data_IF_877305253976
#
_entry.id   IF_877305253976
#
_cell.length_a   1.000
_cell.length_b   1.000
_cell.length_c   1.000
_cell.angle_alpha   90.00
_cell.angle_beta   90.00
_cell.angle_gamma   90.00
#
_symmetry.space_group_name_H-M   'P 1'
#
loop_
_entity.id
_entity.type
_entity.pdbx_description
1 polymer ?
#
# COMPACT_ATOMS: atom_id res chain seq x y z
N UNK A 1 -6.42 -10.25 -9.29
CA UNK A 1 -6.81 -8.25 -8.98
C UNK A 1 -5.97 -7.64 -7.86
N UNK A 2 -5.05 -8.06 -7.19
CA UNK A 2 -3.67 -8.09 -6.89
C UNK A 2 -2.93 -7.70 -7.23
N UNK A 3 -2.43 -8.51 -8.80
CA UNK A 3 -1.42 -8.53 -9.70
C UNK A 3 -2.03 -7.25 -10.37
N UNK A 4 -2.96 -6.85 -10.59
CA UNK A 4 -3.78 -5.75 -11.55
C UNK A 4 -3.16 -4.64 -10.34
N UNK A 5 -3.85 -4.31 -9.53
CA UNK A 5 -3.63 -3.40 -8.44
C UNK A 5 -1.99 -3.41 -8.19
N UNK A 6 -1.07 -4.51 -8.17
CA UNK A 6 0.68 -4.20 -8.58
C UNK A 6 1.16 -3.37 -9.82
N UNK A 7 0.35 -3.89 -10.91
CA UNK A 7 0.71 -3.51 -12.33
C UNK A 7 0.43 -1.75 -12.21
N UNK A 8 -1.04 -1.44 -12.13
CA UNK A 8 -1.75 -0.13 -11.97
C UNK A 8 -0.85 0.57 -10.95
N UNK A 9 0.02 0.21 -9.73
CA UNK A 9 0.38 1.06 -9.39
C UNK A 9 2.42 1.29 -9.58
N UNK A 10 2.77 0.52 -10.07
CA UNK A 10 4.11 0.31 -11.13
C UNK A 10 3.98 1.61 -12.25
N UNK A 11 2.85 1.79 -12.70
CA UNK A 11 2.15 2.51 -14.10
C UNK A 11 2.59 3.99 -13.20
N UNK A 12 1.63 4.09 -11.98
CA UNK A 12 1.15 5.43 -11.28
C UNK A 12 2.26 5.86 -11.00
N UNK A 13 3.23 5.40 -10.72
CA UNK A 13 4.77 5.46 -9.49
C UNK A 13 5.51 5.74 -10.81
N UNK A 14 5.83 5.71 -12.52
CA UNK A 14 6.56 5.75 -13.32
C UNK A 14 6.14 7.24 -13.81
N UNK A 15 4.49 7.40 -14.12
CA UNK A 15 3.97 8.16 -15.10
C UNK A 15 3.01 9.68 -13.82
N UNK A 16 3.03 9.35 -12.60
CA UNK A 16 2.35 10.59 -11.70
C UNK A 16 2.87 12.22 -12.61
N UNK A 17 4.05 12.53 -12.62
CA UNK A 17 4.74 13.38 -12.84
C UNK A 17 4.20 14.21 -14.02
N UNK A 18 3.57 13.34 -14.73
CA UNK A 18 3.11 13.49 -15.89
C UNK A 18 1.26 13.92 -16.00
N UNK A 19 1.32 13.51 -14.92
CA UNK A 19 -0.36 13.77 -14.33
C UNK A 19 -0.79 14.78 -13.61
N UNK A 20 -1.88 15.98 -14.56
CA UNK A 20 -2.50 16.49 -13.63
C UNK A 20 -3.26 16.05 -12.27
N UNK A 21 -2.98 17.04 -11.45
CA UNK A 21 -4.13 16.79 -9.98
C UNK A 21 -5.01 15.68 -9.98
N UNK A 22 -5.52 16.25 -10.93
CA UNK A 22 -7.53 16.05 -10.65
C UNK A 22 -7.28 14.07 -11.59
N UNK A 23 -6.41 14.25 -12.45
CA UNK A 23 -5.91 12.53 -12.88
C UNK A 23 -5.41 12.12 -12.03
N UNK A 24 -4.49 12.08 -10.96
CA UNK A 24 -4.45 11.51 -9.73
C UNK A 24 -4.91 11.08 -8.98
N UNK A 25 -5.90 12.34 -8.57
CA UNK A 25 -7.14 11.99 -7.89
C UNK A 25 -7.61 10.58 -8.30
N UNK A 26 -8.57 10.87 -8.97
CA UNK A 26 -9.11 9.57 -10.26
C UNK A 26 -8.57 8.27 -9.76
N UNK A 27 -7.15 8.33 -10.35
CA UNK A 27 -6.22 7.36 -10.03
C UNK A 27 -6.46 6.26 -8.50
N UNK A 28 -5.94 7.42 -8.07
CA UNK A 28 -6.17 7.02 -6.13
C UNK A 28 -7.81 6.58 -6.10
N UNK A 29 -8.52 7.18 -6.46
CA UNK A 29 -9.84 6.50 -5.94
C UNK A 29 -10.29 4.89 -6.85
N UNK A 30 -9.45 4.66 -7.85
CA UNK A 30 -9.72 3.64 -8.37
C UNK A 30 -9.14 2.41 -7.49
N UNK A 31 -7.90 3.06 -7.02
CA UNK A 31 -7.35 2.06 -6.69
C UNK A 31 -7.44 1.73 -5.15
N UNK A 32 -8.22 2.64 -3.96
CA UNK A 32 -9.29 2.42 -3.15
C UNK A 32 -10.51 1.59 -3.35
N UNK A 33 -10.97 1.79 -4.35
CA UNK A 33 -12.36 1.28 -4.76
C UNK A 33 -11.72 -0.02 -4.88
N UNK A 34 -10.70 -0.31 -6.17
CA UNK A 34 -9.97 -1.90 -5.99
C UNK A 34 -9.96 -2.68 -4.49
N UNK A 35 -8.55 -1.67 -3.32
CA UNK A 35 -8.87 -1.83 -2.06
C UNK A 35 -10.06 -2.66 -1.36
N UNK A 36 -11.34 -1.87 -1.47
CA UNK A 36 -12.37 -1.86 -1.22
C UNK A 36 -12.81 -3.25 -1.36
N UNK A 37 -13.27 -3.81 -2.83
CA UNK A 37 -13.34 -4.93 -3.17
C UNK A 37 -12.15 -6.44 -2.79
N UNK A 38 -11.29 -6.02 -2.93
CA UNK A 38 -10.53 -7.26 -2.31
C UNK A 38 -10.35 -7.40 -0.70
N UNK A 39 -11.34 -6.68 0.45
CA UNK A 39 -11.33 -6.72 1.27
C UNK A 39 -12.69 -7.27 1.51
N UNK A 40 -13.62 -7.52 0.82
CA UNK A 40 -15.28 -7.93 0.70
C UNK A 40 -14.63 -9.00 -0.04
N UNK A 41 -13.61 -9.88 -0.23
CA UNK A 41 -13.46 -11.15 -0.70
C UNK A 41 -13.35 -12.23 0.24
N UNK A 42 -14.22 -13.45 0.11
CA UNK A 42 -14.04 -14.67 1.01
C UNK A 42 -12.75 -14.97 1.55
N UNK A 43 -11.56 -14.83 0.58
CA UNK A 43 -10.16 -15.75 0.68
C UNK A 43 -8.97 -14.75 0.98
N UNK A 44 -9.09 -13.89 2.39
CA UNK A 44 -7.53 -12.90 1.99
C UNK A 44 -6.96 -12.80 3.26
N UNK A 45 -5.78 -13.46 3.13
CA UNK A 45 -4.87 -13.39 5.07
C UNK A 45 -3.94 -12.38 5.26
N UNK A 46 -4.28 -11.47 4.16
CA UNK A 46 -3.52 -10.43 3.97
C UNK A 46 -4.52 -9.01 4.33
N UNK A 47 -5.54 -8.89 5.06
CA UNK A 47 -6.55 -8.36 5.01
C UNK A 47 -6.29 -6.92 6.37
N UNK A 48 -5.27 -7.07 7.03
CA UNK A 48 -4.60 -5.88 7.88
C UNK A 48 -3.46 -5.05 7.13
N UNK A 49 -2.64 -5.70 6.08
CA UNK A 49 -2.17 -4.30 5.05
C UNK A 49 -3.40 -4.54 4.29
N UNK A 50 -4.00 -4.44 3.69
CA UNK A 50 -5.01 -4.04 2.78
C UNK A 50 -5.86 -2.99 3.70
N UNK A 51 -5.90 -3.41 5.43
CA UNK A 51 -6.75 -2.11 5.55
C UNK A 51 -5.99 -0.85 5.99
N UNK A 52 -4.79 -1.47 6.31
CA UNK A 52 -3.77 0.35 6.09
C UNK A 52 -3.67 0.82 5.48
N UNK A 53 -3.12 0.06 4.01
CA UNK A 53 -2.96 0.52 2.72
C UNK A 53 -4.29 1.47 2.50
N UNK A 54 -5.29 1.06 2.19
CA UNK A 54 -6.61 1.75 2.35
C UNK A 54 -6.57 3.39 3.25
N UNK A 55 -6.36 3.09 4.46
CA UNK A 55 -6.61 4.29 4.97
C UNK A 55 -5.24 5.26 4.58
N UNK A 56 -3.59 4.56 4.32
CA UNK A 56 -2.91 5.73 3.59
C UNK A 56 -3.47 6.28 2.72
N UNK A 57 -3.54 5.86 1.50
CA UNK A 57 -4.49 5.82 0.35
C UNK A 57 -5.71 7.53 0.82
N UNK A 58 -6.42 7.01 1.51
CA UNK A 58 -7.73 8.04 2.05
C UNK A 58 -7.02 9.10 2.52
N UNK A 59 -6.02 9.28 3.40
CA UNK A 59 -4.95 10.28 3.82
C UNK A 59 -4.92 11.08 2.78
N UNK A 60 -3.88 10.26 1.43
CA UNK A 60 -3.52 10.79 0.26
C UNK A 60 -4.18 11.99 -0.45
N UNK A 61 -5.11 11.04 -0.13
CA UNK A 61 -6.63 11.94 -1.03
C UNK A 61 -6.53 13.05 -0.49
N UNK A 62 -6.99 13.18 0.78
CA UNK A 62 -7.81 13.83 1.74
C UNK A 62 -6.86 15.25 1.60
N UNK A 63 -5.52 15.10 1.22
CA UNK A 63 -4.39 16.32 1.44
C UNK A 63 -3.88 16.25 0.45
N UNK A 64 -4.65 15.70 -1.07
CA UNK A 64 -3.97 15.63 -2.10
C UNK A 64 -3.14 17.02 -2.90
N UNK A 65 -4.19 17.90 -2.91
CA UNK A 65 -3.82 19.62 -3.03
C UNK A 65 -3.13 20.40 -1.77
N UNK A 66 -3.03 19.85 -1.35
CA UNK A 66 -1.96 20.61 0.16
C UNK A 66 -0.77 20.00 0.03
N UNK A 67 -0.34 18.55 -0.17
CA UNK A 67 1.07 18.44 -0.67
C UNK A 67 2.10 18.71 -1.39
N UNK A 68 3.03 19.18 -0.82
CA UNK A 68 4.51 19.72 -1.91
C UNK A 68 4.67 17.82 -2.59
N UNK A 69 5.57 18.05 -3.82
CA UNK A 69 5.55 17.44 -4.95
C UNK A 69 6.75 16.25 -4.19
N UNK A 70 8.05 16.61 -3.44
CA UNK A 70 8.06 15.82 -2.13
C UNK A 70 7.70 14.65 -1.80
N UNK A 71 6.75 15.38 -0.84
CA UNK A 71 5.78 14.55 -0.10
C UNK A 71 5.23 14.05 -0.81
N UNK A 72 4.35 13.72 -2.05
CA UNK A 72 3.96 13.09 -2.93
C UNK A 72 4.88 12.21 -3.65
N UNK A 73 6.12 12.35 -4.05
CA UNK A 73 6.87 11.20 -4.62
C UNK A 73 7.41 10.61 -3.45
N UNK A 74 7.44 10.40 -2.26
CA UNK A 74 7.20 9.87 -1.19
C UNK A 74 6.37 8.96 -1.09
N UNK A 75 4.98 9.27 -1.07
CA UNK A 75 4.03 9.09 -0.95
C UNK A 75 3.61 7.69 -1.55
N UNK A 76 3.57 8.02 -2.90
CA UNK A 76 3.33 7.10 -3.93
C UNK A 76 4.45 5.93 -3.99
N UNK A 77 5.56 6.07 -3.38
CA UNK A 77 6.45 5.29 -3.25
C UNK A 77 6.34 4.17 -2.19
N UNK A 78 6.22 5.09 -0.81
CA UNK A 78 5.47 4.32 0.01
C UNK A 78 4.15 3.55 0.09
N UNK A 79 3.32 3.92 -0.85
CA UNK A 79 1.85 3.11 -1.38
C UNK A 79 2.58 1.76 -2.45
N UNK A 80 3.54 2.04 -3.25
CA UNK A 80 4.00 1.00 -4.27
C UNK A 80 4.69 -0.05 -3.49
N UNK A 81 5.26 0.30 -2.63
CA UNK A 81 6.33 -0.77 -1.40
C UNK A 81 5.15 -1.67 -0.57
N UNK A 82 4.03 -0.52 -0.03
CA UNK A 82 3.07 -1.69 0.31
C UNK A 82 2.15 -2.49 0.01
N UNK A 83 2.16 -2.13 -1.45
CA UNK A 83 1.02 -2.75 -2.22
C UNK A 83 1.91 -4.21 -2.86
N UNK A 84 3.26 -4.17 -3.35
CA UNK A 84 4.50 -5.25 -3.38
C UNK A 84 4.45 -6.21 -2.31
N UNK A 85 4.45 -5.73 -0.79
CA UNK A 85 4.49 -6.35 0.01
C UNK A 85 3.18 -7.63 0.45
N UNK A 86 2.20 -6.90 -0.05
CA UNK A 86 0.61 -7.36 -0.01
C UNK A 86 0.47 -8.38 -0.64
N UNK A 87 1.05 -8.32 -2.84
CA UNK A 87 0.85 -9.56 -3.35
C UNK A 87 1.92 -10.12 -2.78
N UNK A 88 3.13 -9.97 -2.39
CA UNK A 88 4.22 -10.91 -1.60
C UNK A 88 3.83 -11.97 -0.87
N UNK A 89 2.73 -11.62 0.27
CA UNK A 89 2.25 -12.12 1.36
C UNK A 89 1.59 -13.15 0.64
N UNK A 90 0.20 -12.17 -0.38
CA UNK A 90 -0.51 -13.10 -0.65
C UNK A 90 -0.42 -14.42 -1.35
N UNK A 91 0.87 -14.24 -2.35
CA UNK A 91 1.52 -15.31 -3.12
C UNK A 91 1.64 -16.44 -2.49
N UNK A 92 2.75 -16.32 -1.13
CA UNK A 92 3.61 -16.57 -0.51
C UNK A 92 2.49 -17.50 0.47
N UNK A 93 0.71 -16.83 0.91
CA UNK A 93 -0.30 -17.83 1.65
C UNK A 93 -0.79 -18.50 0.94
N UNK A 94 -0.74 -18.75 -0.78
CA UNK A 94 -1.61 -19.47 -1.70
C UNK A 94 -0.32 -20.52 -1.96
N UNK A 95 0.84 -20.33 -2.05
CA UNK A 95 2.00 -21.89 -2.09
C UNK A 95 2.28 -22.27 -0.97
N UNK A 96 1.28 -22.04 0.27
CA UNK A 96 1.39 -22.99 1.88
C UNK A 96 2.49 -22.56 2.23
N UNK A 97 3.23 -21.15 2.23
CA UNK A 97 3.92 -20.17 3.24
C UNK A 97 3.68 -19.28 3.82
N UNK A 98 2.02 -18.96 4.62
CA UNK A 98 1.55 -18.41 4.78
C UNK A 98 1.67 -18.17 6.64
N UNK A 99 2.46 -19.80 7.28
CA UNK A 99 3.26 -19.40 8.55
C UNK A 99 4.60 -18.89 8.37
N UNK A 100 5.40 -18.66 7.43
CA UNK A 100 6.48 -18.07 7.33
C UNK A 100 6.64 -16.32 6.92
N UNK A 101 4.89 -16.20 6.28
CA UNK A 101 4.59 -14.92 6.14
C UNK A 101 4.32 -14.08 7.18
N UNK A 102 3.62 -14.84 7.94
CA UNK A 102 3.01 -14.11 8.73
C UNK A 102 4.00 -13.74 9.70
N UNK A 103 5.21 -14.84 10.51
CA UNK A 103 6.40 -14.15 11.15
C UNK A 103 6.97 -13.49 10.75
N UNK A 104 7.69 -13.15 9.34
CA UNK A 104 8.08 -11.93 8.91
C UNK A 104 7.47 -10.13 9.37
N UNK A 105 5.76 -10.64 9.11
CA UNK A 105 5.22 -9.45 9.40
C UNK A 105 5.95 -9.13 10.86
N UNK A 106 4.96 -9.83 11.58
CA UNK A 106 5.26 -9.93 13.41
C UNK A 106 7.04 -9.17 13.22
N UNK A 107 7.94 -9.75 13.07
CA UNK A 107 9.53 -9.12 12.90
C UNK A 107 9.44 -7.68 12.05
N UNK A 108 8.74 -7.77 11.11
CA UNK A 108 9.10 -6.15 10.46
C UNK A 108 7.84 -4.49 11.76
N UNK A 109 6.90 -5.45 12.41
CA UNK A 109 6.33 -4.49 12.94
C UNK A 109 6.99 -4.26 14.40
N UNK A 110 7.71 -5.57 15.09
CA UNK A 110 8.48 -5.26 15.82
C UNK A 110 9.57 -4.33 16.04
N UNK A 111 10.35 -4.52 14.69
CA UNK A 111 11.32 -3.68 14.35
C UNK A 111 11.24 -1.97 13.74
N UNK A 112 9.76 -2.06 13.35
CA UNK A 112 9.45 -0.41 13.51
C UNK A 112 8.91 0.15 14.25
N UNK A 113 8.56 -0.64 15.71
CA UNK A 113 8.21 -0.45 17.26
C UNK A 113 9.64 0.25 17.99
N UNK A 114 10.58 -0.68 17.34
CA UNK A 114 12.00 -0.54 18.58
C UNK A 114 12.61 0.66 17.53
N UNK A 115 12.51 0.66 16.18
CA UNK A 115 13.31 2.09 15.71
C UNK A 115 12.46 3.38 16.04
N UNK A 116 11.21 3.39 16.40
CA UNK A 116 10.77 4.44 17.03
C UNK A 116 10.78 4.99 18.61
N UNK A 117 10.98 4.01 19.17
CA UNK A 117 11.67 3.88 20.58
C UNK A 117 12.74 4.68 20.73
N UNK A 118 13.26 4.76 19.89
CA UNK A 118 14.89 4.67 19.84
C UNK A 118 15.04 6.56 19.67
N UNK A 119 14.16 7.02 18.48
CA UNK A 119 14.11 8.46 18.37
C UNK A 119 13.53 9.13 19.26
N UNK A 120 12.29 8.43 20.43
CA UNK A 120 11.90 9.23 21.73
C UNK A 120 12.51 9.30 22.94
N UNK A 121 14.28 8.37 22.99
CA UNK A 121 15.40 8.62 23.69
C UNK A 121 16.26 9.38 23.69
#
# INVERSE_FOLDING_TARGET
>A
MLLKLRNDIDKLEKEYKKLELFELELKLIEFEMTLVKLLNGKKFLVKIPVEALKHDMKSIKDELYNLKAEELDNLIEKIDIKINNIVDGQITAEIGGAAIYLRNMRNATKKEKMNKRIYLL
#
